data_IF_523391394051
#
_entry.id   IF_523391394051
#
_cell.length_a   1.000
_cell.length_b   1.000
_cell.length_c   1.000
_cell.angle_alpha   90.00
_cell.angle_beta   90.00
_cell.angle_gamma   90.00
#
_symmetry.space_group_name_H-M   'P 1'
#
loop_
_entity.id
_entity.type
_entity.pdbx_description
1 polymer ?
2 branched ?
3 non-polymer ?
4 water ?
#
# COMPACT_ATOMS: atom_id res chain seq x y z
N UNK A 3 -13.19 18.84 -0.64
CA UNK A 3 -13.85 17.58 -0.16
C UNK A 3 -15.37 17.80 -0.12
N UNK A 4 -16.13 16.94 -0.83
CA UNK A 4 -17.61 17.02 -0.95
C UNK A 4 -18.22 17.17 0.45
N UNK A 5 -19.23 18.05 0.60
CA UNK A 5 -19.90 18.34 1.89
C UNK A 5 -20.69 17.11 2.37
N UNK A 6 -21.19 16.28 1.45
CA UNK A 6 -21.80 14.93 1.72
C UNK A 6 -20.86 14.09 2.58
N UNK A 7 -19.54 14.25 2.41
CA UNK A 7 -18.49 13.56 3.21
C UNK A 7 -18.32 14.32 4.53
N UNK A 8 -17.85 15.58 4.44
CA UNK A 8 -17.42 16.47 5.55
C UNK A 8 -18.54 16.62 6.59
N UNK A 9 -19.78 16.85 6.15
CA UNK A 9 -20.94 17.14 7.03
C UNK A 9 -21.38 15.90 7.80
N UNK A 10 -20.89 14.70 7.43
CA UNK A 10 -21.45 13.42 7.93
C UNK A 10 -20.39 12.62 8.70
N UNK A 11 -19.24 13.20 9.02
CA UNK A 11 -18.20 12.46 9.80
C UNK A 11 -18.63 12.49 11.26
N UNK A 12 -18.80 11.33 11.92
CA UNK A 12 -19.13 11.28 13.39
C UNK A 12 -17.98 10.69 14.21
N UNK A 13 -16.96 10.12 13.56
CA UNK A 13 -15.72 9.73 14.25
C UNK A 13 -14.58 9.85 13.25
N UNK A 14 -13.52 10.55 13.65
CA UNK A 14 -12.37 10.83 12.74
C UNK A 14 -11.10 10.65 13.58
N UNK A 15 -10.61 9.41 13.68
CA UNK A 15 -9.50 8.99 14.57
C UNK A 15 -8.17 9.30 13.88
N UNK A 16 -7.40 10.26 14.42
CA UNK A 16 -6.19 10.79 13.75
C UNK A 16 -5.05 10.95 14.75
N UNK A 17 -3.84 10.89 14.23
CA UNK A 17 -2.60 11.06 15.02
C UNK A 17 -2.52 12.53 15.44
N UNK A 18 -2.15 12.75 16.71
CA UNK A 18 -1.94 14.11 17.26
C UNK A 18 -1.10 13.97 18.52
N UNK A 19 0.09 14.56 18.53
CA UNK A 19 0.92 14.70 19.74
C UNK A 19 1.14 13.31 20.38
N UNK A 20 1.74 12.39 19.63
CA UNK A 20 2.08 11.02 20.12
C UNK A 20 0.84 10.38 20.71
N UNK A 21 -0.30 10.51 20.04
CA UNK A 21 -1.59 9.98 20.52
C UNK A 21 -2.53 9.86 19.33
N UNK A 22 -3.64 9.18 19.55
CA UNK A 22 -4.78 9.15 18.60
C UNK A 22 -5.93 9.89 19.26
N UNK A 23 -6.57 10.78 18.50
CA UNK A 23 -7.65 11.65 19.01
C UNK A 23 -8.81 11.59 18.01
N UNK A 24 -10.01 11.82 18.48
CA UNK A 24 -11.18 12.03 17.59
C UNK A 24 -11.20 13.50 17.18
N UNK A 25 -11.03 13.78 15.88
CA UNK A 25 -11.10 15.15 15.30
C UNK A 25 -12.44 15.43 14.61
N UNK A 26 -13.47 14.60 14.81
CA UNK A 26 -14.79 14.75 14.14
C UNK A 26 -15.40 16.11 14.50
N UNK A 27 -15.14 16.58 15.71
CA UNK A 27 -15.87 17.72 16.32
C UNK A 27 -16.95 17.31 17.30
N UNK A 28 -17.07 16.00 17.56
CA UNK A 28 -18.04 15.39 18.52
C UNK A 28 -17.36 15.06 19.85
N UNK A 29 -16.03 14.95 19.88
CA UNK A 29 -15.27 14.76 21.13
C UNK A 29 -15.41 13.37 21.73
N UNK A 30 -15.28 12.30 20.95
CA UNK A 30 -15.23 10.92 21.50
C UNK A 30 -14.00 10.81 22.40
N UNK A 31 -14.06 9.99 23.45
CA UNK A 31 -12.89 9.67 24.31
C UNK A 31 -12.08 8.57 23.62
N UNK A 32 -10.75 8.72 23.54
CA UNK A 32 -9.86 7.73 22.91
C UNK A 32 -8.77 7.36 23.92
N UNK A 33 -8.69 6.09 24.28
CA UNK A 33 -7.59 5.57 25.15
C UNK A 33 -6.72 4.64 24.31
N UNK A 34 -5.49 5.06 24.02
CA UNK A 34 -4.49 4.20 23.33
C UNK A 34 -3.60 3.57 24.40
N UNK A 35 -3.64 2.23 24.53
CA UNK A 35 -2.84 1.51 25.55
C UNK A 35 -1.42 1.35 25.01
N UNK A 36 -0.49 0.96 25.90
CA UNK A 36 0.98 1.07 25.68
C UNK A 36 1.47 0.08 24.61
N UNK A 37 0.68 -0.93 24.29
CA UNK A 37 1.05 -1.97 23.31
C UNK A 37 0.75 -1.57 21.87
N UNK A 38 0.18 -0.39 21.65
CA UNK A 38 -0.14 0.12 20.28
C UNK A 38 1.03 0.97 19.83
N UNK A 39 1.64 0.61 18.71
CA UNK A 39 2.71 1.45 18.10
C UNK A 39 2.01 2.46 17.21
N UNK A 40 2.31 3.75 17.41
CA UNK A 40 1.78 4.90 16.62
C UNK A 40 2.94 5.55 15.88
N UNK A 41 2.70 6.08 14.69
CA UNK A 41 3.67 7.01 14.07
C UNK A 41 2.95 8.22 13.49
N UNK A 42 3.72 9.26 13.15
CA UNK A 42 3.19 10.55 12.64
C UNK A 42 2.76 10.42 11.19
N UNK A 43 2.83 9.23 10.58
CA UNK A 43 2.18 8.96 9.27
C UNK A 43 0.76 8.39 9.51
N UNK A 44 0.26 8.45 10.74
CA UNK A 44 -1.14 8.07 11.08
C UNK A 44 -1.29 6.54 11.07
N UNK A 45 -0.19 5.80 11.06
CA UNK A 45 -0.24 4.32 11.11
C UNK A 45 -0.25 3.87 12.56
N UNK A 46 -1.04 2.86 12.90
CA UNK A 46 -0.98 2.21 14.23
C UNK A 46 -1.00 0.70 14.05
N UNK A 47 -0.29 0.02 14.96
CA UNK A 47 -0.08 -1.44 14.88
C UNK A 47 -0.76 -2.10 16.08
N UNK A 48 -1.65 -3.04 15.81
CA UNK A 48 -2.23 -3.97 16.81
C UNK A 48 -1.43 -5.26 16.79
N UNK A 49 -0.93 -5.69 17.96
CA UNK A 49 -0.14 -6.94 18.13
C UNK A 49 -0.88 -7.92 19.04
N UNK A 50 -0.27 -9.07 19.31
CA UNK A 50 -0.83 -10.11 20.22
C UNK A 50 -0.70 -9.66 21.68
N UNK A 51 0.02 -8.60 22.01
CA UNK A 51 0.21 -8.14 23.41
C UNK A 51 -1.13 -7.74 24.02
N UNK A 52 -1.37 -8.14 25.27
CA UNK A 52 -2.63 -7.89 26.01
C UNK A 52 -2.91 -6.38 26.06
N UNK A 53 -1.87 -5.54 26.12
CA UNK A 53 -2.03 -4.06 26.20
C UNK A 53 -2.00 -3.40 24.81
N UNK A 54 -2.08 -4.17 23.72
CA UNK A 54 -2.18 -3.60 22.34
C UNK A 54 -3.66 -3.39 22.01
N UNK A 55 -4.21 -2.29 22.49
CA UNK A 55 -5.66 -2.00 22.43
C UNK A 55 -5.89 -0.50 22.32
N UNK A 56 -6.92 -0.10 21.56
CA UNK A 56 -7.51 1.27 21.58
C UNK A 56 -8.96 1.13 21.99
N UNK A 57 -9.38 1.90 22.99
CA UNK A 57 -10.80 1.98 23.42
C UNK A 57 -11.32 3.36 23.07
N UNK A 58 -12.34 3.41 22.21
CA UNK A 58 -13.02 4.66 21.83
C UNK A 58 -14.42 4.63 22.43
N UNK A 59 -14.71 5.64 23.25
CA UNK A 59 -16.05 5.80 23.87
C UNK A 59 -16.74 6.92 23.10
N UNK A 60 -17.71 6.55 22.25
CA UNK A 60 -18.47 7.52 21.44
C UNK A 60 -19.24 8.39 22.43
N UNK A 61 -19.45 9.66 22.04
CA UNK A 61 -20.12 10.67 22.87
C UNK A 61 -21.64 10.44 22.80
N UNK A 62 -22.19 9.64 23.71
CA UNK A 62 -23.64 9.31 23.73
C UNK A 62 -24.45 10.53 24.22
N UNK A 63 -23.80 11.62 24.64
CA UNK A 63 -24.48 12.92 24.88
C UNK A 63 -24.92 13.54 23.56
N UNK A 64 -24.24 13.21 22.46
CA UNK A 64 -24.47 13.85 21.12
C UNK A 64 -24.81 12.80 20.07
N UNK A 65 -24.27 11.59 20.18
CA UNK A 65 -24.33 10.51 19.15
C UNK A 65 -25.41 9.49 19.55
N UNK A 66 -26.57 9.58 18.89
CA UNK A 66 -27.78 8.73 19.08
C UNK A 66 -27.72 7.50 18.16
N UNK A 67 -28.25 6.36 18.60
CA UNK A 67 -28.22 5.09 17.82
C UNK A 67 -28.97 5.25 16.49
N UNK A 68 -29.95 6.16 16.40
CA UNK A 68 -30.75 6.41 15.16
C UNK A 68 -29.85 6.92 14.02
N UNK A 69 -28.68 7.45 14.35
CA UNK A 69 -27.69 7.96 13.36
C UNK A 69 -27.10 6.81 12.53
N UNK A 70 -27.15 5.58 13.05
CA UNK A 70 -26.52 4.37 12.45
C UNK A 70 -27.54 3.53 11.65
N UNK A 71 -28.67 4.11 11.25
CA UNK A 71 -29.61 3.44 10.30
C UNK A 71 -28.92 3.39 8.92
N UNK A 72 -28.35 4.52 8.47
CA UNK A 72 -27.41 4.58 7.32
C UNK A 72 -26.04 5.00 7.87
N UNK A 73 -24.98 4.23 7.63
CA UNK A 73 -23.65 4.60 8.15
C UNK A 73 -22.57 3.83 7.39
N UNK A 74 -21.38 4.41 7.42
CA UNK A 74 -20.21 3.88 6.66
C UNK A 74 -18.99 3.92 7.57
N UNK A 75 -18.07 3.00 7.32
CA UNK A 75 -16.77 2.95 8.05
C UNK A 75 -15.70 2.91 6.98
N UNK A 76 -14.66 3.74 7.11
CA UNK A 76 -13.49 3.69 6.19
C UNK A 76 -12.22 3.58 7.01
N UNK A 77 -11.23 2.91 6.43
CA UNK A 77 -9.89 2.79 7.03
C UNK A 77 -9.00 2.18 5.96
N UNK A 78 -7.71 2.36 6.17
CA UNK A 78 -6.65 1.67 5.42
C UNK A 78 -6.11 0.55 6.32
N UNK A 79 -5.63 -0.53 5.72
CA UNK A 79 -5.15 -1.69 6.50
C UNK A 79 -3.97 -2.31 5.75
N UNK A 80 -3.06 -2.87 6.51
CA UNK A 80 -1.94 -3.66 5.96
C UNK A 80 -1.85 -4.96 6.77
N UNK A 81 -2.23 -6.04 6.10
CA UNK A 81 -2.39 -7.39 6.69
C UNK A 81 -1.21 -8.22 6.19
N UNK A 82 -0.35 -8.71 7.10
CA UNK A 82 0.84 -9.45 6.68
C UNK A 82 0.51 -10.78 5.97
N UNK A 83 1.46 -11.23 5.17
CA UNK A 83 1.41 -12.54 4.47
C UNK A 83 1.29 -13.64 5.52
N UNK A 84 0.65 -14.73 5.14
CA UNK A 84 0.70 -16.03 5.86
C UNK A 84 2.16 -16.45 6.06
N UNK A 85 2.42 -17.19 7.12
CA UNK A 85 3.68 -17.96 7.26
C UNK A 85 3.56 -19.21 6.39
N UNK A 86 4.59 -19.52 5.58
CA UNK A 86 4.54 -20.66 4.64
C UNK A 86 4.37 -21.97 5.42
N UNK A 87 4.81 -22.03 6.68
CA UNK A 87 4.67 -23.25 7.52
C UNK A 87 3.44 -23.10 8.42
N UNK A 88 2.56 -22.14 8.16
CA UNK A 88 1.45 -21.80 9.07
C UNK A 88 0.13 -21.63 8.33
N UNK A 89 0.01 -22.23 7.15
CA UNK A 89 -1.07 -21.94 6.16
C UNK A 89 -2.43 -22.39 6.74
N UNK A 90 -2.47 -23.53 7.44
CA UNK A 90 -3.73 -24.09 8.02
C UNK A 90 -4.28 -23.12 9.06
N UNK A 91 -3.45 -22.64 9.98
CA UNK A 91 -3.87 -21.69 11.04
C UNK A 91 -4.33 -20.38 10.38
N UNK A 92 -3.61 -19.93 9.36
CA UNK A 92 -3.97 -18.70 8.60
C UNK A 92 -5.37 -18.87 8.00
N UNK A 93 -5.61 -19.96 7.27
CA UNK A 93 -6.89 -20.16 6.54
C UNK A 93 -8.05 -20.26 7.54
N UNK A 94 -7.85 -20.92 8.69
CA UNK A 94 -8.97 -21.38 9.57
C UNK A 94 -9.26 -20.38 10.69
N UNK A 95 -8.26 -19.64 11.20
CA UNK A 95 -8.38 -18.96 12.52
C UNK A 95 -8.89 -17.54 12.33
N UNK A 96 -10.15 -17.28 12.71
CA UNK A 96 -10.76 -15.94 12.60
C UNK A 96 -10.37 -15.15 13.85
N UNK A 97 -10.00 -13.89 13.69
CA UNK A 97 -9.69 -13.00 14.85
C UNK A 97 -10.38 -11.67 14.61
N UNK A 98 -11.04 -11.16 15.63
CA UNK A 98 -11.63 -9.79 15.64
C UNK A 98 -10.48 -8.81 15.58
N UNK A 99 -10.67 -7.69 14.88
CA UNK A 99 -9.71 -6.56 14.97
C UNK A 99 -10.39 -5.32 15.55
N UNK A 100 -11.66 -5.08 15.23
CA UNK A 100 -12.43 -3.94 15.77
C UNK A 100 -13.84 -4.43 16.12
N UNK A 101 -14.26 -4.12 17.34
CA UNK A 101 -15.52 -4.65 17.90
C UNK A 101 -16.29 -3.47 18.49
N UNK A 102 -17.55 -3.32 18.10
CA UNK A 102 -18.44 -2.27 18.66
C UNK A 102 -19.74 -2.95 19.09
N UNK A 103 -19.79 -3.45 20.31
CA UNK A 103 -20.91 -4.31 20.81
C UNK A 103 -21.50 -3.69 22.07
N UNK A 104 -22.82 -3.61 22.14
CA UNK A 104 -23.58 -3.31 23.38
C UNK A 104 -24.66 -4.40 23.54
N UNK A 105 -24.54 -5.24 24.57
CA UNK A 105 -25.55 -6.28 24.92
C UNK A 105 -25.67 -7.29 23.76
N UNK A 106 -24.53 -7.76 23.26
CA UNK A 106 -24.41 -8.73 22.13
C UNK A 106 -24.98 -8.15 20.81
N UNK A 107 -25.30 -6.85 20.73
CA UNK A 107 -25.72 -6.19 19.47
C UNK A 107 -24.63 -5.23 19.00
N UNK A 108 -24.44 -5.11 17.69
CA UNK A 108 -23.54 -4.09 17.10
C UNK A 108 -22.79 -4.60 15.89
N UNK A 109 -21.58 -4.07 15.68
CA UNK A 109 -20.83 -4.36 14.44
C UNK A 109 -19.41 -4.79 14.81
N UNK A 110 -18.82 -5.57 13.91
CA UNK A 110 -17.50 -6.19 14.15
C UNK A 110 -16.78 -6.24 12.80
N UNK A 111 -15.50 -5.90 12.83
CA UNK A 111 -14.56 -6.18 11.70
C UNK A 111 -13.63 -7.28 12.17
N UNK A 112 -13.58 -8.38 11.44
CA UNK A 112 -12.71 -9.53 11.78
C UNK A 112 -11.94 -9.94 10.52
N UNK A 113 -10.90 -10.74 10.72
CA UNK A 113 -10.03 -11.28 9.63
C UNK A 113 -9.99 -12.81 9.81
N UNK A 114 -10.04 -13.54 8.71
CA UNK A 114 -9.74 -14.99 8.68
C UNK A 114 -8.84 -15.23 7.47
N UNK A 115 -7.55 -15.33 7.72
CA UNK A 115 -6.56 -15.50 6.65
C UNK A 115 -6.62 -14.35 5.67
N UNK A 116 -7.08 -14.63 4.45
CA UNK A 116 -7.09 -13.69 3.30
C UNK A 116 -8.49 -13.07 3.11
N UNK A 117 -9.32 -12.99 4.15
CA UNK A 117 -10.62 -12.28 4.01
C UNK A 117 -10.76 -11.27 5.15
N UNK A 118 -11.39 -10.15 4.85
CA UNK A 118 -11.79 -9.17 5.90
C UNK A 118 -13.31 -9.22 5.95
N UNK A 119 -13.86 -9.29 7.15
CA UNK A 119 -15.29 -9.63 7.41
C UNK A 119 -15.96 -8.51 8.19
N UNK A 120 -17.13 -8.08 7.71
CA UNK A 120 -18.04 -7.13 8.38
C UNK A 120 -19.23 -7.93 8.91
N UNK A 121 -19.48 -7.87 10.21
CA UNK A 121 -20.62 -8.60 10.85
C UNK A 121 -21.53 -7.59 11.54
N UNK A 122 -22.84 -7.65 11.25
CA UNK A 122 -23.91 -6.91 11.96
C UNK A 122 -24.69 -7.92 12.81
N UNK A 123 -24.99 -7.56 14.07
CA UNK A 123 -25.85 -8.35 14.99
C UNK A 123 -26.94 -7.40 15.51
N UNK A 124 -28.21 -7.72 15.26
CA UNK A 124 -29.36 -6.89 15.73
C UNK A 124 -29.70 -7.32 17.17
N UNK A 125 -30.62 -6.61 17.83
CA UNK A 125 -30.96 -6.83 19.27
C UNK A 125 -31.66 -8.19 19.46
N UNK A 126 -32.05 -8.87 18.37
CA UNK A 126 -32.70 -10.20 18.42
C UNK A 126 -31.64 -11.31 18.36
N UNK A 127 -30.40 -10.97 18.03
CA UNK A 127 -29.30 -11.94 17.89
C UNK A 127 -29.17 -12.45 16.46
N UNK A 128 -29.96 -11.88 15.54
CA UNK A 128 -29.89 -12.16 14.09
C UNK A 128 -28.66 -11.48 13.51
N UNK A 129 -27.75 -12.26 12.92
CA UNK A 129 -26.43 -11.81 12.41
C UNK A 129 -26.37 -11.99 10.89
N UNK A 130 -25.70 -11.07 10.20
CA UNK A 130 -25.37 -11.22 8.77
C UNK A 130 -23.96 -10.67 8.58
N UNK A 131 -23.18 -11.36 7.76
CA UNK A 131 -21.75 -11.07 7.50
C UNK A 131 -21.58 -10.84 6.00
N UNK A 132 -20.72 -9.91 5.65
CA UNK A 132 -20.29 -9.72 4.24
C UNK A 132 -18.76 -9.63 4.31
N UNK A 133 -18.08 -10.14 3.29
CA UNK A 133 -16.61 -10.25 3.37
C UNK A 133 -15.99 -9.95 2.02
N UNK A 134 -14.72 -9.55 2.11
CA UNK A 134 -13.83 -9.37 0.94
C UNK A 134 -12.69 -10.38 1.08
N UNK A 135 -12.54 -11.22 0.06
CA UNK A 135 -11.45 -12.19 -0.05
C UNK A 135 -10.51 -11.77 -1.18
N UNK A 136 -9.23 -11.65 -0.89
CA UNK A 136 -8.18 -11.47 -1.92
C UNK A 136 -7.47 -12.82 -2.10
N UNK A 137 -7.09 -13.10 -3.35
CA UNK A 137 -6.42 -14.36 -3.77
C UNK A 137 -5.11 -14.52 -3.02
N UNK A 138 -4.76 -15.75 -2.64
CA UNK A 138 -3.38 -16.11 -2.20
C UNK A 138 -2.73 -17.01 -3.25
N UNK A 139 -3.15 -16.87 -4.51
CA UNK A 139 -2.55 -17.63 -5.64
C UNK A 139 -2.03 -16.72 -6.74
N UNK A 140 -2.09 -15.39 -6.59
CA UNK A 140 -1.62 -14.43 -7.62
C UNK A 140 -0.09 -14.42 -7.65
N UNK A 141 0.49 -14.30 -8.85
CA UNK A 141 1.95 -14.05 -9.02
C UNK A 141 2.37 -12.84 -8.16
N UNK A 142 1.63 -11.74 -8.28
CA UNK A 142 1.89 -10.49 -7.52
C UNK A 142 0.53 -9.98 -7.04
N UNK A 143 0.31 -9.95 -5.72
CA UNK A 143 -0.96 -9.48 -5.13
C UNK A 143 -0.96 -7.96 -4.98
N UNK A 144 -2.07 -7.30 -5.30
CA UNK A 144 -2.31 -5.87 -4.95
C UNK A 144 -2.52 -5.68 -3.43
N UNK A 145 -2.78 -6.75 -2.67
CA UNK A 145 -3.36 -6.68 -1.30
C UNK A 145 -2.47 -7.27 -0.22
N UNK A 146 -1.78 -8.39 -0.46
CA UNK A 146 -1.09 -9.12 0.63
C UNK A 146 0.07 -8.24 1.13
N UNK A 147 0.01 -7.85 2.39
CA UNK A 147 1.05 -7.06 3.10
C UNK A 147 1.19 -5.66 2.49
N UNK A 148 0.22 -5.21 1.69
CA UNK A 148 0.30 -3.87 1.08
C UNK A 148 -0.85 -3.02 1.62
N UNK A 149 -0.61 -1.73 1.85
CA UNK A 149 -1.70 -0.83 2.30
C UNK A 149 -2.82 -0.82 1.25
N UNK A 150 -4.05 -1.03 1.69
CA UNK A 150 -5.22 -0.80 0.83
C UNK A 150 -6.36 -0.20 1.66
N UNK A 151 -7.32 0.36 0.93
CA UNK A 151 -8.40 1.24 1.44
C UNK A 151 -9.71 0.46 1.42
N UNK A 152 -10.32 0.37 2.59
CA UNK A 152 -11.58 -0.37 2.84
C UNK A 152 -12.67 0.67 3.10
N UNK A 153 -13.83 0.51 2.50
CA UNK A 153 -15.02 1.28 2.89
C UNK A 153 -16.21 0.35 2.96
N UNK A 154 -16.87 0.36 4.10
CA UNK A 154 -18.08 -0.44 4.34
C UNK A 154 -19.24 0.54 4.44
N UNK A 155 -20.32 0.33 3.69
CA UNK A 155 -21.50 1.22 3.70
C UNK A 155 -22.71 0.37 4.07
N UNK A 156 -23.63 0.96 4.81
CA UNK A 156 -24.82 0.25 5.33
C UNK A 156 -26.03 1.17 5.15
N UNK A 157 -27.13 0.62 4.66
CA UNK A 157 -28.46 1.28 4.76
C UNK A 157 -29.45 0.22 5.24
N UNK A 158 -30.76 0.47 5.19
CA UNK A 158 -31.77 -0.52 5.64
C UNK A 158 -31.70 -1.78 4.77
N UNK A 159 -31.30 -1.67 3.49
CA UNK A 159 -31.44 -2.75 2.47
C UNK A 159 -30.13 -3.51 2.23
N UNK A 160 -28.97 -2.83 2.25
CA UNK A 160 -27.69 -3.39 1.71
C UNK A 160 -26.51 -3.04 2.61
N UNK A 161 -25.55 -3.97 2.74
CA UNK A 161 -24.20 -3.73 3.30
C UNK A 161 -23.21 -4.03 2.18
N UNK A 162 -22.34 -3.06 1.91
CA UNK A 162 -21.41 -3.12 0.76
C UNK A 162 -19.98 -3.00 1.28
N UNK A 163 -19.03 -3.65 0.60
CA UNK A 163 -17.58 -3.43 0.89
C UNK A 163 -16.97 -2.92 -0.41
N UNK A 164 -16.30 -1.77 -0.34
CA UNK A 164 -15.46 -1.24 -1.43
C UNK A 164 -14.00 -1.40 -1.03
N UNK A 165 -13.17 -1.73 -2.00
CA UNK A 165 -11.70 -1.86 -1.81
C UNK A 165 -11.07 -0.93 -2.84
N UNK A 166 -10.25 0.00 -2.37
CA UNK A 166 -9.63 1.05 -3.24
C UNK A 166 -10.70 1.66 -4.14
N UNK A 167 -11.87 1.97 -3.58
CA UNK A 167 -12.92 2.71 -4.29
C UNK A 167 -13.79 1.85 -5.20
N UNK A 168 -13.56 0.54 -5.29
CA UNK A 168 -14.31 -0.35 -6.21
C UNK A 168 -15.15 -1.35 -5.41
N UNK A 169 -16.41 -1.56 -5.81
CA UNK A 169 -17.32 -2.48 -5.09
C UNK A 169 -16.83 -3.91 -5.25
N UNK A 170 -16.70 -4.63 -4.14
CA UNK A 170 -16.19 -6.02 -4.12
C UNK A 170 -17.23 -6.96 -3.52
N UNK A 171 -18.10 -6.47 -2.65
CA UNK A 171 -19.07 -7.32 -1.92
C UNK A 171 -20.34 -6.50 -1.63
N UNK A 172 -21.47 -7.20 -1.54
CA UNK A 172 -22.80 -6.57 -1.37
C UNK A 172 -23.76 -7.68 -0.93
N UNK A 173 -24.38 -7.52 0.24
CA UNK A 173 -25.40 -8.48 0.75
C UNK A 173 -26.68 -7.69 1.05
N UNK A 174 -27.81 -8.37 0.86
CA UNK A 174 -29.14 -7.91 1.31
C UNK A 174 -29.19 -8.07 2.84
N UNK A 175 -29.54 -6.98 3.56
CA UNK A 175 -29.70 -6.98 5.05
C UNK A 175 -31.10 -6.45 5.43
N UNK A 176 -32.08 -6.58 4.54
CA UNK A 176 -33.50 -6.17 4.83
C UNK A 176 -33.99 -6.88 6.10
N UNK A 177 -33.64 -8.15 6.29
CA UNK A 177 -34.13 -9.01 7.40
C UNK A 177 -33.40 -8.71 8.72
N UNK A 178 -32.39 -7.84 8.72
CA UNK A 178 -31.63 -7.50 9.96
C UNK A 178 -32.36 -6.35 10.67
N UNK A 179 -32.73 -6.58 11.94
CA UNK A 179 -33.50 -5.64 12.76
C UNK A 179 -32.64 -4.48 13.24
N UNK A 180 -32.85 -4.07 14.50
CA UNK A 180 -32.20 -2.89 15.12
C UNK A 180 -30.78 -3.27 15.55
N UNK A 181 -29.79 -2.52 15.07
CA UNK A 181 -28.35 -2.72 15.44
C UNK A 181 -27.90 -1.58 16.34
N UNK A 182 -27.46 -1.90 17.56
CA UNK A 182 -26.88 -0.93 18.53
C UNK A 182 -25.43 -0.65 18.14
N UNK A 183 -25.16 0.49 17.50
CA UNK A 183 -23.88 0.81 16.83
C UNK A 183 -23.14 1.96 17.52
N UNK A 184 -23.63 2.42 18.67
CA UNK A 184 -23.14 3.67 19.33
C UNK A 184 -22.36 3.32 20.60
N UNK A 185 -22.07 2.04 20.81
CA UNK A 185 -21.30 1.54 21.97
C UNK A 185 -19.80 1.83 21.83
N UNK A 186 -19.04 1.33 22.79
CA UNK A 186 -17.55 1.42 22.88
C UNK A 186 -16.97 0.69 21.67
N UNK A 187 -15.98 1.28 21.01
CA UNK A 187 -15.23 0.62 19.90
C UNK A 187 -13.90 0.14 20.47
N UNK A 188 -13.64 -1.16 20.38
CA UNK A 188 -12.37 -1.77 20.86
C UNK A 188 -11.57 -2.22 19.63
N UNK A 189 -10.41 -1.59 19.42
CA UNK A 189 -9.36 -2.04 18.47
C UNK A 189 -8.43 -2.97 19.23
N UNK A 190 -8.47 -4.26 18.91
CA UNK A 190 -7.70 -5.29 19.62
C UNK A 190 -7.83 -6.60 18.84
N UNK A 191 -6.71 -7.30 18.64
CA UNK A 191 -6.73 -8.65 18.05
C UNK A 191 -7.38 -9.59 19.08
N UNK A 192 -8.42 -10.30 18.68
CA UNK A 192 -9.15 -11.21 19.61
C UNK A 192 -9.50 -12.50 18.84
N UNK A 193 -8.80 -13.58 19.14
CA UNK A 193 -9.05 -14.93 18.58
C UNK A 193 -7.87 -15.85 18.80
N UNK A 194 -7.80 -16.94 18.03
CA UNK A 194 -6.73 -17.97 18.13
C UNK A 194 -5.62 -17.57 17.15
N UNK A 195 -4.78 -16.63 17.56
CA UNK A 195 -3.73 -15.98 16.71
C UNK A 195 -2.36 -16.48 17.17
N UNK A 196 -1.39 -16.52 16.26
CA UNK A 196 0.04 -16.69 16.60
C UNK A 196 0.49 -15.47 17.41
N UNK A 197 1.49 -15.68 18.27
CA UNK A 197 2.17 -14.63 19.06
C UNK A 197 2.65 -13.51 18.12
N UNK A 198 3.06 -13.86 16.89
CA UNK A 198 3.67 -12.92 15.93
C UNK A 198 2.63 -12.18 15.08
N UNK A 199 1.32 -12.43 15.27
CA UNK A 199 0.27 -11.79 14.43
C UNK A 199 0.21 -10.29 14.73
N UNK A 200 0.09 -9.49 13.68
CA UNK A 200 -0.15 -8.04 13.81
C UNK A 200 -0.97 -7.57 12.61
N UNK A 201 -1.50 -6.37 12.74
CA UNK A 201 -2.30 -5.63 11.72
C UNK A 201 -1.84 -4.18 11.82
N UNK A 202 -1.58 -3.54 10.70
CA UNK A 202 -1.44 -2.06 10.66
C UNK A 202 -2.75 -1.44 10.17
N UNK A 203 -3.12 -0.29 10.73
CA UNK A 203 -4.32 0.45 10.30
C UNK A 203 -4.03 1.96 10.28
N UNK A 204 -4.81 2.69 9.50
CA UNK A 204 -4.65 4.15 9.28
C UNK A 204 -6.00 4.78 8.94
N UNK A 205 -6.24 6.00 9.43
CA UNK A 205 -7.38 6.88 9.00
C UNK A 205 -8.72 6.19 9.25
N UNK A 206 -8.91 5.62 10.43
CA UNK A 206 -10.21 5.01 10.81
C UNK A 206 -11.24 6.13 10.93
N UNK A 207 -12.35 6.02 10.21
CA UNK A 207 -13.43 7.04 10.22
C UNK A 207 -14.80 6.37 10.21
N UNK A 208 -15.78 7.01 10.85
CA UNK A 208 -17.21 6.61 10.78
C UNK A 208 -18.04 7.80 10.27
N UNK A 209 -18.97 7.52 9.37
CA UNK A 209 -19.82 8.53 8.71
C UNK A 209 -21.27 8.15 8.98
N UNK A 210 -22.13 9.12 9.32
CA UNK A 210 -23.55 8.77 9.61
C UNK A 210 -24.37 8.88 8.33
N UNK A 211 -23.80 8.48 7.21
CA UNK A 211 -24.48 8.39 5.90
C UNK A 211 -24.01 7.12 5.21
N UNK A 212 -24.77 6.65 4.23
CA UNK A 212 -24.31 5.63 3.25
C UNK A 212 -23.50 6.37 2.20
N UNK A 213 -22.17 6.24 2.21
CA UNK A 213 -21.33 6.98 1.24
C UNK A 213 -21.60 6.45 -0.17
N UNK A 214 -21.72 7.35 -1.15
CA UNK A 214 -21.87 7.02 -2.59
C UNK A 214 -20.53 6.53 -3.13
N UNK A 215 -20.55 5.84 -4.27
CA UNK A 215 -19.33 5.35 -4.93
C UNK A 215 -18.45 6.57 -5.25
N UNK A 216 -19.06 7.66 -5.71
CA UNK A 216 -18.40 8.95 -5.99
C UNK A 216 -17.66 9.44 -4.74
N UNK A 217 -18.34 9.53 -3.60
CA UNK A 217 -17.75 9.95 -2.29
C UNK A 217 -16.54 9.08 -1.94
N UNK A 218 -16.66 7.76 -2.08
CA UNK A 218 -15.63 6.77 -1.68
C UNK A 218 -14.38 6.98 -2.55
N UNK A 219 -14.54 7.14 -3.87
CA UNK A 219 -13.41 7.41 -4.79
C UNK A 219 -12.73 8.72 -4.40
N UNK A 220 -13.50 9.74 -3.98
CA UNK A 220 -12.91 11.03 -3.58
C UNK A 220 -12.06 10.83 -2.32
N UNK A 221 -12.56 10.08 -1.33
CA UNK A 221 -11.82 9.85 -0.05
C UNK A 221 -10.53 9.07 -0.38
N UNK A 222 -10.63 8.09 -1.27
CA UNK A 222 -9.49 7.24 -1.69
C UNK A 222 -8.40 8.12 -2.29
N UNK A 223 -8.76 9.03 -3.19
CA UNK A 223 -7.81 9.96 -3.85
C UNK A 223 -7.19 10.91 -2.81
N UNK A 224 -8.00 11.53 -1.96
CA UNK A 224 -7.50 12.51 -0.95
C UNK A 224 -6.54 11.79 0.02
N UNK A 225 -6.90 10.60 0.48
CA UNK A 225 -6.10 9.89 1.50
C UNK A 225 -4.90 9.21 0.85
N UNK A 226 -4.87 9.09 -0.47
CA UNK A 226 -3.71 8.55 -1.24
C UNK A 226 -2.67 9.64 -1.49
N UNK A 227 -3.06 10.91 -1.48
CA UNK A 227 -2.19 12.03 -1.92
C UNK A 227 -1.01 12.17 -0.94
N UNK A 228 0.20 12.34 -1.46
CA UNK A 228 1.40 12.68 -0.65
C UNK A 228 2.38 13.47 -1.50
N UNK A 229 3.21 14.30 -0.85
CA UNK A 229 4.34 15.01 -1.51
C UNK A 229 5.50 14.03 -1.72
N UNK A 230 5.49 12.91 -0.98
CA UNK A 230 6.58 11.90 -1.02
C UNK A 230 6.16 10.73 -1.89
N UNK A 231 7.15 10.05 -2.45
CA UNK A 231 6.91 8.78 -3.16
C UNK A 231 6.67 7.71 -2.08
N UNK A 232 6.14 6.56 -2.51
CA UNK A 232 5.90 5.42 -1.62
C UNK A 232 6.71 4.22 -2.12
N UNK A 233 6.85 3.22 -1.26
CA UNK A 233 7.45 1.93 -1.65
C UNK A 233 6.32 0.98 -2.06
N UNK A 234 6.72 -0.23 -2.44
CA UNK A 234 5.81 -1.30 -2.94
C UNK A 234 4.71 -1.59 -1.92
N UNK A 235 5.02 -1.49 -0.63
CA UNK A 235 4.06 -1.79 0.48
C UNK A 235 3.09 -0.63 0.71
N UNK A 236 3.41 0.56 0.18
CA UNK A 236 2.65 1.81 0.38
C UNK A 236 3.23 2.67 1.49
N UNK A 237 4.40 2.35 2.01
CA UNK A 237 5.05 3.19 3.05
C UNK A 237 5.86 4.27 2.36
N UNK A 238 6.27 5.35 3.08
CA UNK A 238 7.07 6.39 2.45
C UNK A 238 8.39 5.82 1.93
N UNK A 239 8.74 6.22 0.71
CA UNK A 239 10.04 5.89 0.08
C UNK A 239 11.15 6.67 0.79
N UNK A 240 12.26 6.00 1.03
CA UNK A 240 13.36 6.52 1.89
C UNK A 240 14.67 6.54 1.11
N UNK A 241 15.53 7.50 1.44
CA UNK A 241 16.97 7.49 1.08
C UNK A 241 17.72 6.50 1.97
N UNK A 242 18.83 5.94 1.45
CA UNK A 242 19.82 5.18 2.25
C UNK A 242 19.18 3.89 2.78
N UNK A 243 18.20 3.35 2.05
CA UNK A 243 17.47 2.12 2.41
C UNK A 243 17.55 1.13 1.25
N UNK A 244 17.93 -0.12 1.53
CA UNK A 244 18.04 -1.17 0.48
C UNK A 244 16.64 -1.56 -0.03
N UNK A 245 16.51 -1.66 -1.34
CA UNK A 245 15.25 -1.96 -2.05
C UNK A 245 15.53 -2.88 -3.23
N UNK A 246 14.74 -3.94 -3.36
CA UNK A 246 14.62 -4.68 -4.64
C UNK A 246 13.76 -3.80 -5.55
N UNK A 247 13.82 -4.01 -6.87
CA UNK A 247 13.03 -3.19 -7.80
C UNK A 247 11.98 -4.03 -8.52
N UNK A 248 10.79 -3.45 -8.58
CA UNK A 248 9.58 -4.03 -9.19
C UNK A 248 9.21 -3.15 -10.38
N UNK A 249 8.82 -3.78 -11.49
CA UNK A 249 8.35 -3.04 -12.69
C UNK A 249 6.85 -3.28 -12.83
N UNK A 250 6.07 -2.22 -12.72
CA UNK A 250 4.58 -2.30 -12.74
C UNK A 250 4.12 -2.66 -14.17
N UNK A 251 4.96 -2.46 -15.18
CA UNK A 251 4.66 -2.87 -16.58
C UNK A 251 5.08 -4.29 -16.92
N UNK A 252 5.92 -4.92 -16.10
CA UNK A 252 6.37 -6.33 -16.28
C UNK A 252 6.57 -6.91 -14.89
N UNK A 253 5.45 -7.27 -14.26
CA UNK A 253 5.38 -7.55 -12.81
C UNK A 253 6.22 -8.77 -12.45
N UNK A 254 6.34 -9.74 -13.36
CA UNK A 254 7.06 -11.02 -13.08
C UNK A 254 8.56 -10.90 -13.39
N UNK A 255 9.06 -9.68 -13.64
CA UNK A 255 10.45 -9.42 -14.14
C UNK A 255 11.29 -8.71 -13.06
N UNK A 256 12.59 -9.00 -13.03
CA UNK A 256 13.53 -8.38 -12.07
C UNK A 256 14.84 -8.10 -12.79
N UNK A 257 15.63 -7.19 -12.20
CA UNK A 257 16.91 -6.72 -12.78
C UNK A 257 18.04 -7.53 -12.14
N UNK A 258 18.92 -8.08 -12.98
CA UNK A 258 20.18 -8.70 -12.54
C UNK A 258 21.33 -8.13 -13.37
N UNK A 259 22.40 -7.70 -12.71
CA UNK A 259 23.66 -7.34 -13.41
C UNK A 259 24.14 -8.58 -14.16
N UNK A 260 24.25 -8.49 -15.48
CA UNK A 260 24.69 -9.65 -16.31
C UNK A 260 26.14 -9.92 -15.93
N UNK A 261 26.45 -11.17 -15.58
CA UNK A 261 27.77 -11.62 -15.08
C UNK A 261 28.88 -11.06 -15.99
N UNK A 262 29.89 -10.41 -15.41
CA UNK A 262 31.11 -9.89 -16.09
C UNK A 262 30.79 -8.72 -17.03
N UNK A 263 29.56 -8.18 -16.99
CA UNK A 263 29.06 -7.12 -17.91
C UNK A 263 28.81 -5.82 -17.14
N UNK A 264 28.36 -4.79 -17.85
CA UNK A 264 27.99 -3.46 -17.32
C UNK A 264 26.51 -3.17 -17.63
N UNK A 265 25.69 -4.20 -17.80
CA UNK A 265 24.25 -4.04 -18.15
C UNK A 265 23.36 -4.85 -17.20
N UNK A 266 22.12 -4.40 -17.04
CA UNK A 266 21.10 -5.13 -16.27
C UNK A 266 20.25 -5.94 -17.22
N UNK A 267 20.29 -7.27 -17.09
CA UNK A 267 19.40 -8.15 -17.85
C UNK A 267 18.08 -8.27 -17.07
N UNK A 268 16.98 -8.38 -17.79
CA UNK A 268 15.64 -8.58 -17.16
C UNK A 268 15.32 -10.08 -17.19
N UNK A 269 15.13 -10.66 -16.02
CA UNK A 269 14.84 -12.10 -15.84
C UNK A 269 13.46 -12.27 -15.22
N UNK A 270 12.98 -13.51 -15.19
CA UNK A 270 11.65 -13.84 -14.65
C UNK A 270 11.79 -14.32 -13.21
N UNK A 271 11.01 -13.72 -12.31
CA UNK A 271 10.96 -14.09 -10.88
C UNK A 271 10.73 -15.60 -10.74
N UNK A 272 11.44 -16.22 -9.82
CA UNK A 272 11.14 -17.57 -9.30
C UNK A 272 9.79 -17.53 -8.57
N UNK A 273 9.21 -18.70 -8.37
CA UNK A 273 7.87 -18.84 -7.76
C UNK A 273 8.00 -19.73 -6.51
N UNK A 274 7.07 -19.54 -5.57
CA UNK A 274 6.91 -20.42 -4.40
C UNK A 274 6.96 -21.87 -4.91
N UNK A 275 7.76 -22.73 -4.28
CA UNK A 275 8.00 -24.11 -4.78
C UNK A 275 8.02 -25.12 -3.62
N UNK A 276 7.20 -24.90 -2.58
CA UNK A 276 7.04 -25.87 -1.47
C UNK A 276 5.67 -26.58 -1.64
N UNK A 277 5.25 -27.33 -0.62
CA UNK A 277 4.21 -28.39 -0.70
C UNK A 277 2.84 -27.79 -1.08
N UNK A 278 2.39 -26.76 -0.35
CA UNK A 278 0.99 -26.25 -0.37
C UNK A 278 0.56 -25.86 -1.79
N UNK A 279 -0.57 -26.40 -2.25
CA UNK A 279 -1.23 -26.04 -3.54
C UNK A 279 -2.40 -25.08 -3.25
N UNK A 280 -2.57 -24.70 -1.98
CA UNK A 280 -3.42 -23.57 -1.54
C UNK A 280 -2.78 -22.23 -1.91
N UNK A 281 -1.45 -22.16 -2.11
CA UNK A 281 -0.78 -20.84 -2.28
C UNK A 281 0.08 -20.81 -3.54
N UNK A 282 0.20 -19.64 -4.15
CA UNK A 282 1.19 -19.37 -5.22
C UNK A 282 1.58 -17.90 -5.10
N UNK A 283 2.85 -17.60 -5.30
CA UNK A 283 3.37 -16.22 -5.44
C UNK A 283 4.73 -16.26 -6.15
N UNK A 284 5.09 -15.14 -6.80
CA UNK A 284 6.44 -14.88 -7.33
C UNK A 284 7.28 -14.28 -6.19
N UNK A 285 8.52 -14.73 -6.05
CA UNK A 285 9.44 -14.19 -5.04
C UNK A 285 9.65 -12.69 -5.29
N UNK A 286 9.70 -11.92 -4.22
CA UNK A 286 9.89 -10.46 -4.26
C UNK A 286 11.34 -10.09 -3.94
N UNK A 287 12.02 -10.87 -3.11
CA UNK A 287 13.37 -10.53 -2.63
C UNK A 287 14.40 -11.16 -3.60
N UNK A 288 14.45 -10.64 -4.81
CA UNK A 288 15.26 -11.22 -5.91
C UNK A 288 15.77 -10.08 -6.79
N UNK A 289 16.94 -10.29 -7.38
CA UNK A 289 17.59 -9.28 -8.24
C UNK A 289 18.47 -8.37 -7.43
N UNK A 290 18.98 -7.32 -8.06
CA UNK A 290 19.99 -6.47 -7.40
C UNK A 290 19.30 -5.75 -6.23
N UNK A 291 20.09 -5.48 -5.20
CA UNK A 291 19.70 -4.65 -4.03
C UNK A 291 20.09 -3.21 -4.35
N UNK A 292 19.10 -2.36 -4.62
CA UNK A 292 19.31 -0.94 -4.99
C UNK A 292 19.30 -0.11 -3.72
N UNK A 293 19.80 1.11 -3.83
CA UNK A 293 19.76 2.11 -2.72
C UNK A 293 19.71 3.48 -3.38
N UNK A 294 18.82 4.34 -2.89
CA UNK A 294 18.60 5.72 -3.41
C UNK A 294 19.45 6.66 -2.57
N UNK A 295 20.27 7.43 -3.26
CA UNK A 295 21.16 8.42 -2.61
C UNK A 295 20.69 9.82 -2.99
N UNK A 296 20.74 10.75 -2.03
CA UNK A 296 20.52 12.20 -2.28
C UNK A 296 21.66 12.71 -3.15
N UNK A 297 21.35 13.44 -4.23
CA UNK A 297 22.38 14.08 -5.08
C UNK A 297 23.10 15.14 -4.24
N UNK A 298 22.37 16.00 -3.52
CA UNK A 298 22.92 16.93 -2.51
C UNK A 298 22.65 16.38 -1.11
N UNK A 304 15.74 17.40 7.00
CA UNK A 304 15.30 17.02 8.37
C UNK A 304 14.88 15.55 8.44
N UNK A 305 14.65 14.89 7.30
CA UNK A 305 14.20 13.48 7.25
C UNK A 305 14.89 12.77 6.06
N UNK A 306 14.73 11.46 5.96
CA UNK A 306 15.29 10.65 4.85
C UNK A 306 14.19 10.27 3.85
N UNK A 307 13.11 11.05 3.75
CA UNK A 307 11.96 10.71 2.87
C UNK A 307 12.22 11.26 1.46
N UNK A 308 11.98 10.44 0.45
CA UNK A 308 12.16 10.82 -0.98
C UNK A 308 10.90 11.55 -1.46
N UNK A 309 11.06 12.78 -1.97
CA UNK A 309 9.93 13.63 -2.41
C UNK A 309 9.92 13.74 -3.93
N UNK A 310 8.74 13.90 -4.49
CA UNK A 310 8.55 14.12 -5.93
C UNK A 310 9.46 15.29 -6.35
N UNK A 311 10.17 15.11 -7.45
CA UNK A 311 11.06 16.10 -8.11
C UNK A 311 12.43 16.12 -7.43
N UNK A 312 12.70 15.26 -6.44
CA UNK A 312 14.05 15.18 -5.82
C UNK A 312 15.05 14.72 -6.88
N UNK A 313 16.31 15.18 -6.74
CA UNK A 313 17.47 14.72 -7.55
C UNK A 313 18.21 13.65 -6.77
N UNK A 314 18.45 12.49 -7.41
CA UNK A 314 18.93 11.28 -6.73
C UNK A 314 20.03 10.64 -7.59
N UNK A 315 20.79 9.75 -6.96
CA UNK A 315 21.56 8.68 -7.65
C UNK A 315 20.85 7.36 -7.38
N UNK A 316 20.73 6.54 -8.39
CA UNK A 316 20.23 5.16 -8.22
C UNK A 316 21.43 4.23 -8.15
N UNK A 317 21.71 3.69 -6.97
CA UNK A 317 22.90 2.85 -6.70
C UNK A 317 22.42 1.43 -6.41
N UNK A 318 23.34 0.48 -6.37
CA UNK A 318 23.06 -0.92 -6.01
C UNK A 318 24.36 -1.55 -5.51
N UNK A 319 24.24 -2.66 -4.80
CA UNK A 319 25.40 -3.35 -4.18
C UNK A 319 25.79 -4.53 -5.06
N UNK A 320 27.02 -4.51 -5.52
CA UNK A 320 27.61 -5.59 -6.35
C UNK A 320 28.89 -6.07 -5.65
N UNK A 321 28.96 -7.34 -5.26
CA UNK A 321 30.17 -7.97 -4.67
C UNK A 321 30.83 -7.01 -3.67
N UNK A 322 30.07 -6.57 -2.67
CA UNK A 322 30.59 -5.86 -1.47
C UNK A 322 31.00 -4.41 -1.78
N UNK A 323 30.43 -3.83 -2.82
CA UNK A 323 30.77 -2.44 -3.20
C UNK A 323 29.51 -1.76 -3.74
N UNK A 324 29.37 -0.47 -3.48
CA UNK A 324 28.27 0.33 -4.03
C UNK A 324 28.62 0.70 -5.48
N UNK A 325 27.74 0.31 -6.38
CA UNK A 325 27.72 0.66 -7.82
C UNK A 325 26.61 1.68 -8.12
N UNK A 326 26.62 2.22 -9.33
CA UNK A 326 25.72 3.32 -9.75
C UNK A 326 25.13 2.97 -11.11
N UNK A 327 23.90 3.44 -11.34
CA UNK A 327 23.21 3.36 -12.64
C UNK A 327 23.44 4.67 -13.40
N UNK A 328 23.99 4.56 -14.60
CA UNK A 328 24.34 5.69 -15.48
C UNK A 328 23.68 5.52 -16.85
N UNK A 329 23.59 6.63 -17.58
CA UNK A 329 23.09 6.63 -18.96
C UNK A 329 24.15 7.28 -19.87
N UNK A 330 24.53 6.61 -20.96
CA UNK A 330 25.49 7.16 -21.96
C UNK A 330 24.94 8.46 -22.54
N UNK A 331 25.80 9.48 -22.67
CA UNK A 331 25.46 10.76 -23.34
C UNK A 331 25.32 10.55 -24.85
N UNK A 332 26.12 9.65 -25.40
CA UNK A 332 26.04 9.19 -26.82
C UNK A 332 24.79 8.32 -26.98
N UNK A 333 23.69 8.93 -27.40
CA UNK A 333 22.32 8.39 -27.27
C UNK A 333 21.48 8.84 -28.46
N UNK A 334 21.74 8.24 -29.63
CA UNK A 334 21.16 8.63 -30.94
C UNK A 334 19.82 7.92 -31.15
N UNK A 335 19.71 6.69 -30.65
CA UNK A 335 18.51 5.83 -30.81
C UNK A 335 17.43 6.26 -29.82
N UNK A 336 16.27 5.60 -29.84
CA UNK A 336 15.13 5.88 -28.95
C UNK A 336 15.35 5.21 -27.59
N UNK A 337 16.07 4.09 -27.57
CA UNK A 337 16.37 3.32 -26.33
C UNK A 337 17.85 2.92 -26.33
N UNK A 338 18.43 2.79 -25.13
CA UNK A 338 19.83 2.35 -24.95
C UNK A 338 19.92 1.65 -23.60
N UNK A 339 20.66 0.54 -23.54
CA UNK A 339 20.96 -0.15 -22.26
C UNK A 339 21.60 0.85 -21.31
N UNK A 340 21.19 0.82 -20.04
CA UNK A 340 21.89 1.56 -18.98
C UNK A 340 23.28 0.96 -18.75
N UNK A 341 24.17 1.79 -18.23
CA UNK A 341 25.57 1.43 -17.88
C UNK A 341 25.68 1.32 -16.37
N UNK A 342 25.91 0.11 -15.88
CA UNK A 342 26.11 -0.19 -14.44
C UNK A 342 27.61 -0.31 -14.17
N UNK A 343 28.14 0.48 -13.23
CA UNK A 343 29.58 0.51 -12.93
C UNK A 343 29.81 1.07 -11.53
N UNK A 344 31.08 1.09 -11.12
CA UNK A 344 31.50 1.70 -9.83
C UNK A 344 31.19 3.19 -9.88
N UNK A 345 31.27 3.86 -8.72
CA UNK A 345 30.97 5.31 -8.59
C UNK A 345 32.18 6.09 -9.09
N UNK A 346 32.00 6.85 -10.17
CA UNK A 346 33.03 7.79 -10.66
C UNK A 346 32.36 8.83 -11.55
N UNK A 347 33.10 9.90 -11.82
CA UNK A 347 32.64 10.97 -12.72
C UNK A 347 33.19 10.69 -14.11
N UNK A 348 32.33 10.88 -15.11
CA UNK A 348 32.71 10.83 -16.54
C UNK A 348 31.91 11.90 -17.27
N UNK A 349 32.58 12.61 -18.19
CA UNK A 349 31.92 13.48 -19.19
C UNK A 349 31.11 12.63 -20.18
N UNK A 350 31.25 11.29 -20.17
CA UNK A 350 30.66 10.38 -21.19
C UNK A 350 29.27 9.87 -20.76
N UNK A 351 28.86 10.07 -19.50
CA UNK A 351 27.56 9.56 -19.00
C UNK A 351 26.88 10.57 -18.07
N UNK A 352 25.56 10.41 -17.98
CA UNK A 352 24.68 11.11 -17.01
C UNK A 352 24.54 10.21 -15.79
N UNK A 353 24.60 10.81 -14.60
CA UNK A 353 24.44 10.10 -13.30
C UNK A 353 23.19 10.62 -12.58
N UNK A 354 22.71 11.82 -12.90
CA UNK A 354 21.67 12.52 -12.10
C UNK A 354 20.29 12.06 -12.57
N UNK A 355 19.48 11.57 -11.63
CA UNK A 355 18.07 11.15 -11.90
C UNK A 355 17.13 12.10 -11.14
N UNK A 356 16.03 12.48 -11.76
CA UNK A 356 14.93 13.19 -11.06
C UNK A 356 13.79 12.19 -10.88
N UNK A 357 13.32 12.02 -9.65
CA UNK A 357 12.25 11.03 -9.36
C UNK A 357 10.91 11.75 -9.50
N UNK A 358 10.01 11.11 -10.23
CA UNK A 358 8.78 11.73 -10.79
C UNK A 358 7.57 10.94 -10.32
N UNK A 359 6.41 11.61 -10.30
CA UNK A 359 5.11 10.93 -10.29
C UNK A 359 4.26 11.55 -11.38
N UNK A 360 4.17 10.88 -12.51
CA UNK A 360 3.36 11.32 -13.68
C UNK A 360 1.91 10.89 -13.50
N UNK A 361 1.62 9.90 -12.65
CA UNK A 361 0.25 9.34 -12.55
C UNK A 361 -0.60 10.27 -11.68
N UNK A 362 -1.81 10.59 -12.15
CA UNK A 362 -2.80 11.44 -11.43
C UNK A 362 -3.58 10.56 -10.44
N UNK A 363 -3.66 9.26 -10.72
CA UNK A 363 -4.45 8.28 -9.92
C UNK A 363 -3.57 7.66 -8.84
N UNK A 364 -4.15 7.18 -7.72
CA UNK A 364 -3.37 6.56 -6.66
C UNK A 364 -2.51 5.42 -7.21
N UNK A 365 -1.26 5.36 -6.75
CA UNK A 365 -0.25 4.40 -7.24
C UNK A 365 0.92 4.40 -6.27
N UNK A 366 1.60 3.26 -6.17
CA UNK A 366 2.89 3.18 -5.45
C UNK A 366 4.05 3.21 -6.44
N UNK A 367 3.76 3.34 -7.73
CA UNK A 367 4.78 3.45 -8.81
C UNK A 367 5.35 4.86 -8.82
N UNK A 368 6.63 4.98 -9.17
CA UNK A 368 7.29 6.26 -9.52
C UNK A 368 8.04 6.11 -10.84
N UNK A 369 8.54 7.21 -11.39
CA UNK A 369 9.30 7.19 -12.67
C UNK A 369 10.62 7.92 -12.43
N UNK A 370 11.62 7.54 -13.20
CA UNK A 370 13.04 7.90 -12.99
C UNK A 370 13.55 8.57 -14.28
N UNK A 371 13.74 9.89 -14.24
CA UNK A 371 14.07 10.75 -15.41
C UNK A 371 15.56 11.13 -15.34
N UNK A 372 16.34 10.75 -16.35
CA UNK A 372 17.74 11.22 -16.46
C UNK A 372 17.75 12.68 -16.90
N UNK A 373 18.61 13.43 -16.21
CA UNK A 373 18.90 14.86 -16.41
C UNK A 373 20.41 15.03 -16.60
N UNK A 374 20.78 16.17 -17.17
CA UNK A 374 22.18 16.67 -17.25
C UNK A 374 22.64 17.08 -15.84
N UNK A 375 23.95 17.03 -15.56
CA UNK A 375 24.51 17.36 -14.23
C UNK A 375 24.17 18.81 -13.86
N UNK A 376 24.26 19.73 -14.83
CA UNK A 376 23.96 21.17 -14.66
C UNK A 376 22.43 21.35 -14.65
N UNK A 377 21.92 22.13 -13.68
CA UNK A 377 20.48 22.34 -13.37
C UNK A 377 19.74 22.84 -14.62
N UNK A 378 19.33 21.89 -15.49
CA UNK A 378 18.82 22.14 -16.86
C UNK A 378 17.40 21.58 -17.00
N UNK A 379 16.60 22.12 -17.92
CA UNK A 379 15.22 21.66 -18.22
C UNK A 379 15.25 20.53 -19.24
N UNK A 380 16.42 20.23 -19.81
CA UNK A 380 16.60 19.18 -20.85
C UNK A 380 16.30 17.81 -20.24
N UNK A 381 15.45 17.03 -20.92
CA UNK A 381 15.07 15.66 -20.52
C UNK A 381 15.80 14.67 -21.41
N UNK A 382 16.57 13.75 -20.84
CA UNK A 382 17.32 12.74 -21.64
C UNK A 382 16.39 11.57 -21.93
N UNK A 383 15.71 11.05 -20.91
CA UNK A 383 14.90 9.84 -21.06
C UNK A 383 14.51 9.27 -19.71
N UNK A 384 13.60 8.30 -19.73
CA UNK A 384 13.10 7.61 -18.52
C UNK A 384 13.64 6.19 -18.48
N UNK A 385 13.92 5.72 -17.26
CA UNK A 385 14.39 4.34 -17.02
C UNK A 385 13.20 3.39 -17.24
N UNK A 386 13.45 2.35 -18.03
CA UNK A 386 12.47 1.30 -18.26
C UNK A 386 13.10 0.01 -18.70
N UNK A 387 12.34 -0.77 -19.47
CA UNK A 387 12.76 -2.07 -20.04
C UNK A 387 12.52 -2.02 -21.55
N UNK A 388 13.34 -2.77 -22.28
CA UNK A 388 13.22 -2.88 -23.76
C UNK A 388 13.96 -4.11 -24.24
N UNK A 389 13.46 -4.73 -25.31
CA UNK A 389 14.11 -5.89 -25.96
C UNK A 389 15.09 -5.34 -27.00
N UNK A 390 16.34 -5.77 -26.92
CA UNK A 390 17.45 -5.39 -27.85
C UNK A 390 17.89 -6.63 -28.62
N UNK A 391 18.31 -6.43 -29.88
CA UNK A 391 18.86 -7.47 -30.78
C UNK A 391 20.16 -8.04 -30.17
N UNK A 392 20.35 -9.35 -30.26
CA UNK A 392 21.53 -10.08 -29.72
C UNK A 392 22.46 -10.47 -30.89
N UNK A 399 17.96 -13.54 -32.10
CA UNK A 399 16.99 -13.42 -30.98
C UNK A 399 17.09 -12.04 -30.32
N UNK A 400 16.04 -11.64 -29.61
CA UNK A 400 15.95 -10.39 -28.81
C UNK A 400 16.00 -10.76 -27.32
N UNK A 401 16.58 -9.88 -26.51
CA UNK A 401 16.74 -10.08 -25.04
C UNK A 401 16.36 -8.77 -24.33
N UNK A 402 15.72 -8.90 -23.17
CA UNK A 402 15.16 -7.78 -22.39
C UNK A 402 16.24 -7.19 -21.48
N UNK A 403 16.42 -5.88 -21.53
CA UNK A 403 17.44 -5.15 -20.72
C UNK A 403 16.86 -3.94 -20.03
N UNK A 404 17.48 -3.61 -18.90
CA UNK A 404 17.32 -2.36 -18.13
C UNK A 404 17.82 -1.20 -19.01
N UNK A 405 16.95 -0.26 -19.35
CA UNK A 405 17.23 0.74 -20.41
C UNK A 405 16.85 2.16 -20.02
N UNK A 406 17.37 3.12 -20.78
CA UNK A 406 16.81 4.51 -20.85
C UNK A 406 16.09 4.62 -22.20
N UNK A 407 14.95 5.33 -22.20
CA UNK A 407 14.08 5.46 -23.40
C UNK A 407 13.56 6.89 -23.55
N UNK A 408 13.67 7.41 -24.77
CA UNK A 408 13.09 8.72 -25.18
C UNK A 408 11.59 8.54 -25.41
N UNK A 409 11.18 7.33 -25.78
CA UNK A 409 9.78 6.97 -26.12
C UNK A 409 8.87 7.31 -24.95
N UNK A 410 9.27 6.97 -23.73
CA UNK A 410 8.44 7.17 -22.53
C UNK A 410 8.18 8.68 -22.33
N UNK A 411 9.09 9.56 -22.76
CA UNK A 411 8.94 11.03 -22.52
C UNK A 411 7.59 11.52 -23.07
N UNK A 412 7.16 11.02 -24.23
CA UNK A 412 5.86 11.43 -24.82
C UNK A 412 4.75 10.55 -24.21
N UNK A 413 5.01 9.29 -23.89
CA UNK A 413 3.95 8.37 -23.37
C UNK A 413 3.43 8.84 -22.01
N UNK A 414 4.30 9.38 -21.14
CA UNK A 414 3.90 9.81 -19.77
C UNK A 414 3.05 11.09 -19.82
N UNK A 415 3.02 11.79 -20.96
CA UNK A 415 2.23 13.04 -21.14
C UNK A 415 0.83 12.71 -21.64
N UNK A 416 0.57 11.46 -22.05
CA UNK A 416 -0.77 11.01 -22.53
C UNK A 416 -1.74 10.86 -21.35
N UNK A 417 -3.00 11.24 -21.57
CA UNK A 417 -4.08 11.17 -20.55
C UNK A 417 -5.14 10.22 -21.10
N UNK A 418 -5.63 9.23 -20.32
CA UNK A 418 -5.17 9.00 -18.95
C UNK A 418 -3.78 8.35 -18.93
N UNK A 419 -3.04 8.59 -17.85
CA UNK A 419 -1.70 8.00 -17.63
C UNK A 419 -1.82 6.47 -17.62
N UNK A 420 -0.93 5.79 -18.35
CA UNK A 420 -0.95 4.30 -18.45
C UNK A 420 -0.08 3.73 -17.35
N UNK A 421 -0.65 3.08 -16.30
CA UNK A 421 0.16 2.49 -15.25
C UNK A 421 0.92 1.23 -15.71
N UNK A 422 0.65 0.73 -16.92
CA UNK A 422 1.28 -0.48 -17.47
C UNK A 422 2.57 -0.14 -18.24
N UNK A 423 2.94 1.14 -18.39
CA UNK A 423 4.24 1.53 -19.00
C UNK A 423 5.37 0.89 -18.17
N UNK A 424 6.44 0.47 -18.85
CA UNK A 424 7.63 -0.14 -18.23
C UNK A 424 8.51 0.90 -17.56
N UNK A 425 8.15 2.18 -17.57
CA UNK A 425 8.88 3.24 -16.85
C UNK A 425 8.28 3.40 -15.43
N UNK A 426 7.32 2.55 -15.07
CA UNK A 426 6.67 2.57 -13.73
C UNK A 426 7.38 1.55 -12.84
N UNK A 427 8.08 2.06 -11.81
CA UNK A 427 8.89 1.26 -10.88
C UNK A 427 8.34 1.34 -9.47
N UNK A 428 8.51 0.26 -8.70
CA UNK A 428 8.26 0.27 -7.25
C UNK A 428 9.49 -0.31 -6.55
N UNK A 429 9.72 0.14 -5.33
CA UNK A 429 10.88 -0.24 -4.52
C UNK A 429 10.39 -1.15 -3.40
N UNK A 430 10.95 -2.36 -3.32
CA UNK A 430 10.53 -3.38 -2.30
C UNK A 430 11.62 -3.54 -1.24
N UNK A 431 11.41 -3.01 -0.02
CA UNK A 431 12.31 -3.29 1.09
C UNK A 431 11.88 -4.61 1.73
N UNK A 432 12.82 -5.32 2.37
CA UNK A 432 12.46 -6.47 3.25
C UNK A 432 11.48 -5.95 4.31
N UNK A 433 10.48 -6.76 4.62
CA UNK A 433 9.38 -6.36 5.53
C UNK A 433 9.00 -7.58 6.36
N UNK A 434 8.81 -7.39 7.66
CA UNK A 434 8.47 -8.51 8.58
C UNK A 434 7.13 -9.13 8.17
N UNK A 435 6.31 -8.42 7.39
CA UNK A 435 4.99 -8.91 6.94
C UNK A 435 5.09 -9.74 5.67
N UNK A 436 6.28 -9.96 5.14
CA UNK A 436 6.48 -10.77 3.91
C UNK A 436 7.73 -11.63 4.09
N UNK A 437 7.51 -12.90 4.41
CA UNK A 437 8.59 -13.90 4.57
C UNK A 437 8.40 -14.96 3.49
N UNK A 438 9.45 -15.16 2.68
CA UNK A 438 9.42 -16.14 1.55
C UNK A 438 10.64 -17.08 1.68
X LIG B 1 10.68 -4.00 -37.56
X LIG B 1 9.85 -3.47 -36.40
X LIG B 1 8.61 -2.76 -36.94
X LIG B 1 7.84 -3.69 -37.87
X LIG B 1 6.64 -2.98 -38.47
X LIG B 1 9.81 -4.86 -38.47
X LIG B 1 10.56 -5.26 -39.62
X LIG B 1 11.75 -4.79 -37.03
X LIG B 1 10.60 -2.51 -35.65
X LIG B 1 7.75 -2.40 -35.87
X LIG B 1 8.69 -4.09 -38.92
X LIG B 1 7.12 -1.81 -39.17
X LIG B 2 7.59 -0.98 -35.73
X LIG B 2 6.45 -0.83 -34.74
X LIG B 2 6.21 0.60 -34.33
X LIG B 2 7.52 1.25 -33.93
X LIG B 2 8.49 1.12 -35.09
X LIG B 2 9.79 1.87 -34.89
X LIG B 2 5.26 -1.38 -35.29
X LIG B 2 5.34 0.43 -33.22
X LIG B 2 8.01 0.51 -32.81
X LIG B 2 8.76 -0.28 -35.27
X LIG B 2 10.66 1.43 -35.95
X LIG B 3 7.94 1.22 -31.56
X LIG B 3 8.05 0.17 -30.44
X LIG B 3 8.16 0.82 -29.06
X LIG B 3 9.31 1.82 -29.10
X LIG B 3 9.08 2.81 -30.25
X LIG B 3 10.20 3.82 -30.35
X LIG B 3 6.85 -1.92 -30.88
X LIG B 3 5.51 -2.59 -30.77
X LIG B 3 6.89 -0.69 -30.39
X LIG B 3 8.30 -0.30 -28.19
X LIG B 3 10.57 1.16 -29.26
X LIG B 3 9.01 2.12 -31.50
X LIG B 3 9.72 4.99 -31.02
X LIG B 3 7.80 -2.47 -31.41
X LIG B 4 8.20 0.07 -26.80
X LIG B 4 7.76 -1.15 -25.99
X LIG B 4 7.79 -0.86 -24.48
X LIG B 4 9.15 -0.28 -24.08
X LIG B 4 9.46 0.93 -24.95
X LIG B 4 10.83 1.51 -24.64
X LIG B 4 6.41 -1.50 -26.41
X LIG B 4 7.56 -2.09 -23.79
X LIG B 4 10.12 -1.31 -24.22
X LIG B 4 9.45 0.55 -26.32
X LIG B 4 11.04 2.75 -25.33
X LIG B 5 7.04 -0.70 -21.75
X LIG B 5 6.75 -1.98 -22.57
X LIG B 5 6.99 -3.28 -21.84
X LIG B 5 5.91 -3.57 -20.83
X LIG B 5 4.52 -3.43 -21.44
X LIG B 5 4.37 -2.08 -22.13
X LIG B 5 3.05 -1.90 -22.87
X LIG B 5 2.99 -0.57 -23.62
X LIG B 5 1.58 -0.14 -24.00
X LIG B 5 2.69 -4.69 -20.34
X LIG B 5 2.82 -5.75 -21.39
X LIG B 5 3.48 -3.62 -20.44
X LIG B 5 6.24 0.21 -21.74
X LIG B 5 8.08 -0.58 -21.18
X LIG B 5 6.07 -4.90 -20.33
X LIG B 5 5.42 -1.96 -23.11
X LIG B 5 2.84 -2.99 -23.77
X LIG B 5 3.59 0.43 -22.82
X LIG B 5 0.71 -0.22 -22.88
X LIG B 5 1.88 -4.79 -19.42
X LIG B 6 3.70 1.12 -31.72
X LIG B 6 4.29 1.39 -33.11
X LIG B 6 3.29 1.19 -34.24
X LIG B 6 2.19 2.24 -34.19
X LIG B 6 2.77 3.64 -34.08
X LIG B 6 3.82 3.75 -32.97
X LIG B 6 4.58 5.07 -32.94
X LIG B 6 5.71 5.07 -31.91
X LIG B 6 6.22 6.45 -31.57
X LIG B 6 1.50 5.72 -34.54
X LIG B 6 2.47 6.03 -35.62
X LIG B 6 1.68 4.58 -33.86
X LIG B 6 2.83 0.29 -31.63
X LIG B 6 4.14 1.69 -30.72
X LIG B 6 1.37 2.12 -35.35
X LIG B 6 4.82 2.72 -33.15
X LIG B 6 5.16 5.37 -34.22
X LIG B 6 5.23 4.43 -30.74
X LIG B 6 5.30 7.14 -30.74
X LIG B 6 0.56 6.48 -34.28
X LIG C 1 0.20 0.00 -6.05
X LIG C 1 0.26 0.79 -7.25
X LIG C 1 -0.85 -1.10 -6.10
X LIG C 1 -2.13 -0.55 -6.40
X LIG C 1 -0.89 -1.91 -4.81
X LIG C 1 -2.19 -2.02 -4.22
X LIG D 1 13.70 -16.04 -1.28
X LIG D 1 13.78 -14.63 -1.22
X LIG D 1 13.72 -16.55 -2.71
X LIG D 1 14.54 -15.69 -3.51
X LIG D 1 14.19 -17.98 -2.81
X LIG D 1 13.75 -18.75 -1.69
#
# INVERSE_FOLDING_TARGET
SHMNSEILNNIILNLRYRDNNLIDLSGYGANVEVYDGVELNDKNQFKLTSSTNSEIRVTQNQNIIFNSMFLDFSVSFWIRIPKYKNDGIQNYIHNEYTIINCIKNNSGWKISIRGNRIIWTLTDINGKTKSVFFEYSIREDISDYINRWFFVTITNNSDNAKIYINGKLESNIDIKDIGEVIANGEIIFKLDGDIDRTQFIWMKYFSIFNTELSQSNIKEIYKIQSYSEYLKDFWGNPLMYNKEYYMFNAGNKNSYIKLKKDSSVGEILTRSKYNQNSNYINYRNLYIGEKFIIRRKSNSQSINDDIVRKEDYIYLDFFNSNREWRVYAYKDFKEEEKKLFLANIYDSNEFYKTIQIKEYDEQPTYSCQLLFKKDEESTDEIGLIGIHRFYESGIVLKDYKNYFCISKWYLKEVKRKPYNPNLGCNWQFIPKDEGWIE
BGC C2 C3 C4 C5 C6 C1 O1 O2 O3 O4 O5 O6
GAL C1 C2 C3 C4 C5 C6 O2 O3 O4 O5 O6
NGA C1 C2 C3 C4 C5 C6 C7 C8 N2 O3 O4 O5 O6 O7
GAL C1 C2 C3 C4 C5 C6 O2 O3 O4 O5 O6
SIA C1 C2 C3 C4 C5 C6 C7 C8 C9 C10 C11 N5 O1A O1B O4 O6 O7 O8 O9 O10
SIA C1 C2 C3 C4 C5 C6 C7 C8 C9 C10 C11 N5 O1A O1B O4 O6 O7 O8 O9 O10
GOL C1 O1 C2 O2 C3 O3
GOL C1 O1 C2 O2 C3 O3
#
